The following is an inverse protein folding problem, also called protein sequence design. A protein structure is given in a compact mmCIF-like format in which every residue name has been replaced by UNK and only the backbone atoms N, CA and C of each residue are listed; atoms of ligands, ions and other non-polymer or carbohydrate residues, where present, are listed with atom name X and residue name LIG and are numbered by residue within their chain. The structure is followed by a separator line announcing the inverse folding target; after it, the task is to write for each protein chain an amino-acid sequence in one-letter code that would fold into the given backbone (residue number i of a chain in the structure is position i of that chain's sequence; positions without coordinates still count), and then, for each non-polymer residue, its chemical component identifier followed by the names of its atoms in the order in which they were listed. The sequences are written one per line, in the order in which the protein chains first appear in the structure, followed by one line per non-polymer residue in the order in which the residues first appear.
data_IF_572520948981
#
_entry.id   IF_572520948981
#
_cell.length_a   1.000
_cell.length_b   1.000
_cell.length_c   1.000
_cell.angle_alpha   90.00
_cell.angle_beta   90.00
_cell.angle_gamma   90.00
#
_symmetry.space_group_name_H-M   'P 1'
#
loop_
_entity.id
_entity.type
_entity.pdbx_description
1 polymer ?
#
# COMPACT_ATOMS: atom_id res chain seq x y z
N UNK A 1 -51.64 31.97 -2.77
CA UNK A 1 -50.58 31.07 -1.92
C UNK A 1 -49.06 31.57 -2.53
N UNK A 2 -48.35 31.61 -1.65
CA UNK A 2 -46.87 32.03 -1.91
C UNK A 2 -46.15 30.22 -1.24
N UNK A 3 -45.79 29.80 -2.03
CA UNK A 3 -44.88 28.65 -1.81
C UNK A 3 -44.17 28.24 -3.17
N UNK A 4 -43.10 28.87 -3.13
CA UNK A 4 -41.95 28.37 -3.53
C UNK A 4 -41.05 29.04 -2.52
N UNK A 5 -39.79 28.80 -1.62
CA UNK A 5 -38.98 29.67 -0.91
C UNK A 5 -37.45 29.51 -1.45
N UNK A 6 -37.18 28.65 -2.37
CA UNK A 6 -36.13 28.50 -2.94
C UNK A 6 -36.42 26.97 -4.20
N UNK A 7 -35.25 27.58 -5.19
CA UNK A 7 -35.72 26.52 -6.39
C UNK A 7 -34.19 26.10 -6.45
N UNK A 8 -33.70 24.93 -6.00
CA UNK A 8 -31.85 24.29 -6.35
C UNK A 8 -31.92 23.37 -7.12
N UNK A 9 -31.32 23.63 -8.73
CA UNK A 9 -30.84 23.19 -9.61
C UNK A 9 -30.57 21.51 -9.35
N UNK A 10 -31.20 20.56 -9.91
CA UNK A 10 -30.82 19.63 -9.88
C UNK A 10 -29.52 18.86 -10.29
N UNK A 11 -28.36 18.60 -9.31
CA UNK A 11 -27.32 18.08 -10.11
C UNK A 11 -27.42 16.52 -10.09
N UNK A 12 -27.26 15.96 -11.15
CA UNK A 12 -26.95 14.59 -11.12
C UNK A 12 -25.89 13.78 -10.48
N UNK A 13 -26.49 13.18 -9.09
CA UNK A 13 -25.60 12.32 -8.23
C UNK A 13 -25.51 11.02 -8.34
N UNK A 14 -24.19 10.41 -8.80
CA UNK A 14 -23.70 9.16 -8.97
C UNK A 14 -23.70 8.60 -7.63
N UNK A 15 -24.03 6.70 -7.35
CA UNK A 15 -23.71 6.40 -6.07
C UNK A 15 -22.71 5.96 -5.80
N UNK A 16 -22.41 5.90 -4.44
CA UNK A 16 -21.19 5.57 -3.90
C UNK A 16 -20.22 4.58 -4.39
N UNK A 17 -19.63 4.51 -5.30
CA UNK A 17 -18.50 3.26 -5.50
C UNK A 17 -17.34 3.38 -5.72
N UNK A 18 -16.39 2.06 -5.47
CA UNK A 18 -14.95 2.22 -5.89
C UNK A 18 -14.46 2.89 -6.39
N UNK A 19 -14.32 4.45 -5.82
CA UNK A 19 -13.92 5.49 -7.53
C UNK A 19 -12.51 5.19 -7.04
N UNK A 20 -11.61 4.73 -6.21
CA UNK A 20 -10.46 4.90 -6.16
C UNK A 20 -9.05 4.29 -6.97
N UNK A 21 -10.11 3.51 -7.95
CA UNK A 21 -9.14 2.91 -9.11
C UNK A 21 -9.41 3.56 -9.97
N UNK A 22 -10.98 4.21 -10.35
CA UNK A 22 -11.11 5.11 -11.52
C UNK A 22 -9.99 6.38 -11.49
N UNK A 23 -10.06 7.07 -9.96
CA UNK A 23 -9.17 7.87 -9.69
C UNK A 23 -7.53 7.91 -10.29
N UNK A 24 -7.31 6.34 -10.56
CA UNK A 24 -5.82 6.09 -10.98
C UNK A 24 -5.95 5.78 -12.12
N UNK A 25 -6.80 5.87 -13.11
CA UNK A 25 -6.78 5.52 -14.27
C UNK A 25 -7.19 4.38 -14.44
N UNK A 26 -7.37 3.16 -13.70
CA UNK A 26 -7.28 1.91 -13.65
C UNK A 26 -9.16 1.38 -14.42
N UNK A 27 -9.77 2.42 -15.18
CA UNK A 27 -11.19 2.19 -15.13
C UNK A 27 -11.87 0.71 -15.06
N UNK A 28 -12.80 0.36 -15.03
CA UNK A 28 -13.32 -1.14 -15.20
C UNK A 28 -14.19 -0.54 -16.58
N UNK A 29 -13.60 -1.48 -17.62
CA UNK A 29 -14.25 -1.60 -18.93
C UNK A 29 -15.71 -1.29 -18.99
N UNK A 30 -16.67 -0.59 -19.73
CA UNK A 30 -17.91 -0.72 -19.76
C UNK A 30 -17.83 -1.73 -21.27
N UNK A 31 -17.94 -3.14 -21.17
CA UNK A 31 -17.47 -4.05 -22.14
C UNK A 31 -16.82 -3.78 -23.22
N UNK A 32 -15.94 -3.97 -23.34
CA UNK A 32 -14.91 -3.86 -24.41
C UNK A 32 -13.76 -5.44 -24.29
N UNK A 33 -14.07 -6.08 -26.05
CA UNK A 33 -13.68 -7.35 -26.18
C UNK A 33 -11.82 -6.80 -26.27
N UNK A 34 -11.64 -7.41 -25.38
CA UNK A 34 -9.95 -7.36 -25.45
C UNK A 34 -9.50 -8.89 -25.60
N UNK A 35 -8.97 -9.13 -26.87
CA UNK A 35 -8.08 -10.54 -27.32
C UNK A 35 -6.66 -9.96 -26.75
N UNK A 36 -6.55 -10.88 -25.65
CA UNK A 36 -5.27 -10.41 -25.18
C UNK A 36 -5.38 -10.91 -23.81
N UNK A 37 -4.80 -12.39 -23.22
CA UNK A 37 -5.44 -12.87 -21.88
C UNK A 37 -3.65 -12.15 -21.44
N UNK A 38 -3.92 -11.38 -20.22
CA UNK A 38 -2.61 -11.22 -19.09
C UNK A 38 -2.20 -12.82 -18.93
N UNK A 39 -1.09 -13.10 -19.14
CA UNK A 39 -0.72 -14.54 -19.29
C UNK A 39 -0.13 -15.23 -17.80
N UNK A 40 -0.59 -14.59 -17.12
CA UNK A 40 0.19 -14.82 -14.93
C UNK A 40 -0.77 -14.51 -14.19
N UNK A 41 -0.77 -15.84 -13.44
CA UNK A 41 -1.72 -15.57 -12.23
C UNK A 41 -0.46 -14.87 -10.69
N UNK A 42 -0.74 -13.85 -10.38
CA UNK A 42 0.05 -12.96 -9.35
C UNK A 42 -0.52 -13.44 -8.25
N UNK A 43 0.38 -13.54 -7.20
CA UNK A 43 -0.41 -13.71 -5.81
C UNK A 43 -0.27 -12.52 -4.73
N UNK A 44 -1.14 -11.98 -4.10
CA UNK A 44 -1.08 -10.83 -3.21
C UNK A 44 -1.32 -11.42 -1.39
N UNK A 45 -0.25 -11.20 -0.41
CA UNK A 45 -0.42 -11.68 0.90
C UNK A 45 -0.88 -10.87 1.37
N UNK A 46 -1.81 -10.60 2.16
CA UNK A 46 -2.17 -9.65 3.36
C UNK A 46 -1.34 -9.85 4.43
N UNK A 47 -0.58 -9.02 5.29
CA UNK A 47 -0.22 -9.45 6.61
C UNK A 47 -0.53 -8.00 7.57
N UNK A 48 -2.16 -8.33 7.77
CA UNK A 48 -2.62 -7.64 9.05
C UNK A 48 -3.30 -8.02 10.23
N UNK A 49 -3.73 -7.41 10.79
CA UNK A 49 -4.50 -8.02 12.35
C UNK A 49 -5.55 -9.30 11.86
N UNK A 50 -4.54 -10.67 12.14
CA UNK A 50 -5.63 -11.31 12.17
C UNK A 50 -5.14 -12.18 13.38
N UNK A 51 -5.88 -13.57 14.28
CA UNK A 51 -5.31 -14.54 15.08
C UNK A 51 -5.08 -15.83 14.86
N UNK A 52 -4.66 -16.88 14.27
CA UNK A 52 -5.51 -18.31 13.54
C UNK A 52 -3.98 -19.00 13.65
N UNK A 53 -4.40 -20.76 13.48
CA UNK A 53 -3.06 -21.63 13.21
C UNK A 53 -3.97 -22.51 12.00
N UNK A 54 -3.24 -22.88 11.05
CA UNK A 54 -3.43 -23.55 10.00
C UNK A 54 -4.39 -24.69 9.69
N UNK A 55 -5.50 -25.07 8.87
CA UNK A 55 -4.83 -25.00 7.26
C UNK A 55 -5.91 -25.07 6.24
N UNK A 56 -5.60 -25.62 4.73
CA UNK A 56 -6.09 -24.97 3.57
C UNK A 56 -7.35 -25.91 2.74
N UNK A 57 -8.59 -25.74 1.53
CA UNK A 57 -8.15 -26.07 0.58
C UNK A 57 -8.69 -27.68 0.55
N UNK A 58 -9.69 -27.83 -0.53
CA UNK A 58 -10.15 -29.07 -0.93
C UNK A 58 -11.01 -29.36 -2.16
N UNK A 59 -10.77 -29.88 -3.06
CA UNK A 59 -11.58 -30.50 -4.26
C UNK A 59 -11.03 -31.72 -4.48
N UNK A 60 -12.11 -32.80 -5.06
CA UNK A 60 -13.39 -32.50 -5.36
C UNK A 60 -14.07 -34.01 -4.59
N UNK A 61 -14.87 -33.74 -3.62
CA UNK A 61 -15.47 -34.87 -2.86
C UNK A 61 -16.52 -34.66 -1.76
N UNK A 62 -15.77 -33.52 -0.87
CA UNK A 62 -16.03 -33.22 0.60
C UNK A 62 -17.68 -32.57 1.03
N UNK A 63 -17.81 -33.49 2.04
CA UNK A 63 -18.91 -33.05 2.95
C UNK A 63 -18.46 -32.22 4.50
N UNK A 64 -19.52 -31.11 4.49
CA UNK A 64 -18.95 -29.84 5.69
C UNK A 64 -18.85 -29.88 6.91
N UNK A 65 -18.65 -30.07 8.32
CA UNK A 65 -19.09 -28.67 8.92
C UNK A 65 -17.82 -27.74 9.23
N UNK A 66 -18.04 -26.39 9.45
CA UNK A 66 -17.46 -25.54 9.74
C UNK A 66 -15.88 -25.04 9.73
N UNK A 67 -15.39 -24.46 8.78
CA UNK A 67 -14.52 -24.43 8.29
C UNK A 67 -14.37 -23.04 7.16
N UNK A 68 -13.46 -22.36 7.13
CA UNK A 68 -13.14 -21.15 6.03
C UNK A 68 -13.05 -21.62 5.07
N UNK A 69 -14.24 -21.13 4.04
CA UNK A 69 -13.93 -21.93 2.81
C UNK A 69 -13.06 -21.11 1.86
N UNK A 70 -11.75 -21.40 1.80
CA UNK A 70 -10.87 -21.37 0.59
C UNK A 70 -11.45 -21.54 -0.88
N UNK A 71 -11.44 -20.51 -1.75
CA UNK A 71 -11.89 -20.43 -2.88
C UNK A 71 -10.91 -20.21 -3.63
N UNK A 72 -11.11 -20.05 -5.62
CA UNK A 72 -10.36 -20.01 -6.38
C UNK A 72 -9.66 -18.05 -6.16
N UNK A 73 -10.28 -17.50 -5.44
CA UNK A 73 -9.85 -16.50 -5.16
C UNK A 73 -9.13 -16.09 -3.94
N UNK A 74 -9.70 -16.33 -2.72
CA UNK A 74 -9.11 -16.46 -1.31
C UNK A 74 -8.50 -17.58 -1.43
N UNK A 75 -7.34 -17.94 -1.53
CA UNK A 75 -6.13 -19.04 -2.01
C UNK A 75 -5.69 -19.54 -0.61
N UNK A 76 -5.35 -18.69 0.35
CA UNK A 76 -4.69 -19.70 1.57
C UNK A 76 -5.13 -18.44 2.82
N UNK A 77 -5.07 -18.97 3.85
CA UNK A 77 -5.15 -17.98 5.56
C UNK A 77 -3.96 -18.63 6.17
N UNK A 78 -3.49 -17.59 6.64
CA UNK A 78 -2.22 -18.60 7.25
C UNK A 78 -1.90 -17.28 8.94
N UNK A 79 -1.84 -17.51 10.01
CA UNK A 79 -1.25 -16.22 10.88
C UNK A 79 -0.30 -17.23 11.81
N UNK A 80 0.57 -15.93 12.41
CA UNK A 80 1.92 -16.52 13.79
C UNK A 80 1.43 -16.15 14.64
N UNK A 81 1.55 -16.83 16.04
CA UNK A 81 1.45 -15.93 17.47
C UNK A 81 3.07 -16.46 17.76
N UNK A 82 3.80 -14.87 17.65
CA UNK A 82 5.00 -15.30 18.28
C UNK A 82 5.49 -13.78 19.21
N UNK A 83 4.68 -12.67 19.11
CA UNK A 83 4.86 -11.65 20.32
C UNK A 83 3.97 -11.95 21.38
N UNK A 84 4.37 -12.36 22.68
CA UNK A 84 3.14 -11.50 23.92
C UNK A 84 3.14 -10.03 23.90
N UNK A 85 2.29 -9.84 23.28
CA UNK A 85 1.91 -8.27 23.20
C UNK A 85 0.60 -8.51 23.01
N UNK A 86 -0.23 -7.38 24.75
CA UNK A 86 -1.45 -7.75 24.77
C UNK A 86 -2.55 -7.56 23.64
N UNK A 87 -3.55 -8.35 23.36
CA UNK A 87 -5.01 -8.27 22.66
C UNK A 87 -5.33 -8.87 23.25
N UNK A 88 -7.29 -8.72 23.03
CA UNK A 88 -8.06 -9.47 23.77
C UNK A 88 -9.05 -10.51 23.96
N UNK A 89 -9.82 -11.20 23.84
CA UNK A 89 -10.35 -12.32 24.30
C UNK A 89 -10.33 -13.54 22.93
N UNK A 90 -10.26 -13.28 21.84
CA UNK A 90 -10.92 -13.59 20.79
C UNK A 90 -9.32 -14.92 20.01
N UNK A 91 -10.00 -16.05 19.59
CA UNK A 91 -9.22 -17.20 19.60
C UNK A 91 -8.74 -17.42 17.98
N UNK A 92 -9.47 -17.20 17.12
CA UNK A 92 -9.60 -17.37 15.62
C UNK A 92 -9.32 -16.35 14.27
N UNK A 93 -9.08 -16.94 13.33
CA UNK A 93 -8.94 -16.38 12.26
C UNK A 93 -9.97 -15.09 11.46
N UNK A 94 -11.18 -15.21 12.64
CA UNK A 94 -12.12 -14.08 11.85
C UNK A 94 -11.63 -13.01 12.00
N UNK A 95 -12.18 -11.88 11.38
CA UNK A 95 -11.26 -10.58 11.17
C UNK A 95 -11.40 -9.93 12.17
N UNK A 96 -10.39 -8.84 12.61
CA UNK A 96 -10.32 -7.58 12.99
C UNK A 96 -10.67 -6.49 11.79
N UNK A 97 -11.38 -6.05 11.75
CA UNK A 97 -12.01 -4.78 11.09
C UNK A 97 -11.13 -4.31 10.04
N UNK A 98 -9.59 -4.12 10.38
CA UNK A 98 -8.68 -3.36 9.09
C UNK A 98 -8.72 -4.76 8.23
N UNK A 99 -8.43 -5.80 8.13
CA UNK A 99 -7.71 -6.80 7.75
C UNK A 99 -9.10 -7.10 6.11
N UNK A 100 -10.35 -7.01 6.34
CA UNK A 100 -11.49 -7.49 5.48
C UNK A 100 -11.37 -5.96 4.81
N UNK A 101 -10.97 -5.18 5.09
CA UNK A 101 -10.91 -3.74 4.35
C UNK A 101 -9.70 -3.38 3.46
N UNK A 102 -8.61 -4.16 4.10
CA UNK A 102 -7.14 -3.96 3.14
C UNK A 102 -7.40 -5.04 1.93
N UNK A 103 -7.53 -5.91 2.57
CA UNK A 103 -7.79 -7.11 0.99
C UNK A 103 -8.29 -7.00 0.57
N UNK A 104 -9.78 -6.27 0.37
CA UNK A 104 -10.73 -6.32 -0.33
C UNK A 104 -10.52 -5.07 -1.06
N UNK A 105 -9.65 -3.85 -1.09
CA UNK A 105 -9.04 -2.85 -1.46
C UNK A 105 -7.83 -3.28 -2.18
N UNK A 106 -6.67 -4.10 -2.06
CA UNK A 106 -6.10 -4.37 -3.13
C UNK A 106 -6.47 -5.78 -3.82
N UNK A 107 -7.37 -6.51 -3.88
CA UNK A 107 -7.87 -7.63 -4.76
C UNK A 107 -9.61 -7.97 -4.68
N UNK A 108 -10.23 -6.91 -4.60
CA UNK A 108 -11.76 -7.42 -4.23
C UNK A 108 -12.13 -7.39 -5.77
N UNK A 109 -12.98 -8.26 -5.75
CA UNK A 109 -13.91 -9.17 -7.70
C UNK A 109 -14.55 -8.10 -7.76
N UNK A 110 -14.32 -8.20 -9.43
CA UNK A 110 -15.40 -8.62 -10.36
C UNK A 110 -14.72 -9.68 -11.21
N UNK A 111 -14.76 -10.67 -11.37
CA UNK A 111 -13.39 -11.17 -12.10
C UNK A 111 -13.96 -12.73 -12.84
N UNK A 112 -14.28 -12.65 -14.37
CA UNK A 112 -13.82 -14.19 -14.79
C UNK A 112 -12.06 -14.10 -14.90
N UNK A 113 -11.65 -15.63 -15.33
CA UNK A 113 -10.32 -16.01 -15.04
C UNK A 113 -8.97 -15.49 -14.01
N UNK A 114 -9.40 -16.19 -12.99
CA UNK A 114 -8.04 -16.63 -12.13
C UNK A 114 -7.75 -17.60 -11.67
N UNK A 115 -6.85 -18.81 -11.90
CA UNK A 115 -7.07 -20.30 -11.72
C UNK A 115 -5.79 -20.95 -11.08
N UNK A 116 -5.38 -20.73 -9.59
CA UNK A 116 -5.20 -21.87 -9.03
C UNK A 116 -4.28 -23.13 -9.16
N UNK A 117 -3.70 -23.22 -10.13
CA UNK A 117 -3.28 -25.01 -10.46
C UNK A 117 -1.66 -24.79 -10.03
N UNK A 118 -0.92 -23.57 -10.04
CA UNK A 118 0.70 -23.53 -9.14
C UNK A 118 0.75 -23.18 -7.76
N UNK A 119 -0.75 -22.67 -7.28
CA UNK A 119 -0.47 -21.73 -6.05
C UNK A 119 0.14 -23.17 -4.79
N UNK A 120 0.34 -24.30 -4.97
CA UNK A 120 0.50 -25.67 -4.05
C UNK A 120 1.86 -25.65 -3.13
N UNK A 121 2.83 -25.69 -4.49
CA UNK A 121 4.03 -25.38 -3.58
C UNK A 121 5.33 -24.35 -4.08
N UNK A 122 4.98 -23.00 -4.70
CA UNK A 122 5.98 -22.08 -4.26
C UNK A 122 5.20 -20.54 -4.90
N UNK A 123 5.39 -19.79 -4.39
CA UNK A 123 5.90 -17.71 -4.46
C UNK A 123 4.36 -17.18 -3.83
N UNK A 124 4.77 -16.00 -3.41
CA UNK A 124 4.02 -15.55 -3.18
C UNK A 124 4.64 -14.09 -4.26
N UNK A 125 4.02 -13.19 -5.36
CA UNK A 125 4.55 -12.19 -5.53
C UNK A 125 4.70 -10.59 -4.91
N UNK A 126 3.61 -10.43 -4.05
CA UNK A 126 3.28 -9.29 -3.23
C UNK A 126 2.85 -9.14 -2.04
N UNK A 127 3.91 -8.96 -1.22
CA UNK A 127 3.61 -8.83 0.36
C UNK A 127 2.77 -7.57 0.45
N UNK A 128 2.08 -7.59 1.10
CA UNK A 128 1.14 -6.32 1.41
C UNK A 128 1.43 -6.18 2.94
N UNK A 129 1.50 -5.12 3.60
CA UNK A 129 1.59 -4.81 4.96
C UNK A 129 1.29 -3.97 5.67
N UNK A 130 0.07 -3.80 5.92
CA UNK A 130 -0.25 -2.26 6.91
C UNK A 130 -0.48 -2.19 8.20
N UNK A 131 0.86 -2.15 8.83
CA UNK A 131 1.02 -2.11 9.85
C UNK A 131 2.82 -1.95 9.99
N UNK A 132 2.82 -0.98 11.36
CA UNK A 132 4.14 -0.56 11.54
C UNK A 132 4.73 -0.02 12.64
N UNK A 133 5.78 0.04 12.97
CA UNK A 133 5.75 0.42 14.87
C UNK A 133 7.00 1.14 14.32
N UNK A 134 7.08 2.08 15.61
CA UNK A 134 8.32 2.87 15.49
C UNK A 134 9.77 2.58 14.67
N UNK A 135 10.44 3.87 14.50
CA UNK A 135 11.48 3.37 13.23
C UNK A 135 12.84 2.48 14.53
N UNK A 136 13.03 1.75 14.06
CA UNK A 136 14.07 0.79 14.88
C UNK A 136 14.82 0.41 14.04
N UNK A 137 16.26 0.14 14.33
CA UNK A 137 17.71 -0.33 13.44
C UNK A 137 17.10 -1.52 12.63
N UNK A 138 17.25 -1.86 11.28
CA UNK A 138 16.89 -2.62 10.48
C UNK A 138 17.23 -4.02 11.20
N UNK A 139 18.47 -4.57 12.19
CA UNK A 139 18.80 -5.74 12.32
C UNK A 139 18.01 -5.93 13.70
N UNK A 140 17.09 -5.22 13.90
CA UNK A 140 16.20 -5.75 14.97
C UNK A 140 14.75 -5.52 14.70
N UNK A 141 14.22 -5.18 13.66
CA UNK A 141 13.03 -4.35 13.13
C UNK A 141 12.50 -5.58 12.51
N UNK A 142 11.44 -6.37 12.49
CA UNK A 142 10.86 -7.68 12.01
C UNK A 142 10.39 -7.22 11.00
N UNK A 143 9.46 -6.25 10.64
CA UNK A 143 9.21 -5.86 9.31
C UNK A 143 10.12 -5.87 8.16
N UNK A 144 11.44 -5.00 8.82
CA UNK A 144 12.49 -4.62 7.81
C UNK A 144 13.32 -5.83 7.31
N UNK A 145 13.38 -7.15 8.49
CA UNK A 145 14.17 -8.09 8.45
C UNK A 145 13.39 -9.17 7.50
N UNK A 146 12.10 -9.46 7.73
CA UNK A 146 11.02 -10.11 6.97
C UNK A 146 10.92 -9.55 5.28
N UNK A 147 11.03 -8.64 5.40
CA UNK A 147 10.97 -7.70 3.92
C UNK A 147 12.40 -7.86 3.03
N UNK A 148 13.29 -8.05 3.71
CA UNK A 148 14.45 -8.47 3.49
C UNK A 148 14.78 -10.13 2.87
N UNK A 149 14.19 -10.60 3.41
CA UNK A 149 13.76 -11.82 2.65
C UNK A 149 13.01 -12.00 1.95
N UNK A 150 11.87 -11.67 2.13
CA UNK A 150 11.12 -11.62 0.83
C UNK A 150 11.65 -10.92 -0.64
N UNK A 151 12.11 -9.81 -0.83
CA UNK A 151 12.89 -9.13 -1.96
C UNK A 151 14.32 -10.06 -2.45
N UNK A 152 14.90 -10.88 -1.62
CA UNK A 152 15.89 -11.78 -1.96
C UNK A 152 15.14 -12.71 -2.49
N UNK A 153 13.98 -13.21 -2.63
CA UNK A 153 13.05 -13.91 -3.35
C UNK A 153 12.52 -13.36 -4.37
N UNK A 154 12.64 -12.71 -4.76
CA UNK A 154 11.85 -11.76 -5.97
C UNK A 154 11.07 -11.20 -5.33
N UNK A 155 10.41 -11.28 -4.30
CA UNK A 155 8.69 -11.20 -3.71
C UNK A 155 8.95 -9.41 -3.13
N UNK A 156 8.22 -8.61 -3.56
CA UNK A 156 7.91 -7.22 -3.68
C UNK A 156 7.23 -6.88 -2.19
N UNK A 157 7.61 -5.93 -1.14
CA UNK A 157 6.92 -5.67 -0.01
C UNK A 157 6.41 -4.40 -0.16
N UNK A 158 5.23 -4.06 -0.05
CA UNK A 158 4.37 -2.62 0.21
C UNK A 158 3.91 -2.78 1.92
N UNK A 159 4.39 -1.70 2.36
CA UNK A 159 4.14 -1.32 3.86
C UNK A 159 3.51 0.66 3.82
N UNK A 160 2.53 0.32 4.85
CA UNK A 160 1.77 1.68 5.11
C UNK A 160 3.06 2.30 6.14
N UNK A 161 3.11 3.80 5.41
CA UNK A 161 4.19 5.04 6.15
C UNK A 161 4.03 5.19 7.66
N UNK A 162 2.93 5.10 8.37
CA UNK A 162 2.32 4.97 9.38
C UNK A 162 1.04 6.81 9.21
N UNK A 163 0.39 7.01 10.87
CA UNK A 163 -0.26 7.99 10.48
C UNK A 163 -0.32 9.01 11.97
N UNK A 164 1.13 9.35 11.51
CA UNK A 164 1.74 10.05 12.97
C UNK A 164 2.42 11.21 12.31
N UNK A 165 1.66 11.73 10.66
CA UNK A 165 1.60 13.36 10.20
C UNK A 165 0.90 13.74 11.25
N UNK A 166 1.19 15.25 10.97
CA UNK A 166 1.93 16.02 10.00
C UNK A 166 3.43 16.10 10.57
N UNK A 167 3.70 15.97 11.66
CA UNK A 167 5.47 15.40 12.43
C UNK A 167 6.32 14.91 11.30
N UNK A 168 7.48 15.55 10.93
CA UNK A 168 8.79 15.66 10.34
C UNK A 168 9.40 14.20 11.16
N UNK A 169 9.46 13.45 10.50
CA UNK A 169 10.83 12.25 11.02
C UNK A 169 9.52 11.01 11.37
N UNK A 170 8.20 11.38 11.35
CA UNK A 170 7.17 10.34 11.67
C UNK A 170 7.22 8.98 10.58
N UNK A 171 7.55 8.97 9.84
CA UNK A 171 7.47 7.90 8.89
C UNK A 171 8.19 6.52 9.55
N UNK A 172 7.65 5.56 9.29
CA UNK A 172 7.80 3.73 9.46
C UNK A 172 8.00 2.99 8.32
N UNK A 173 8.69 1.98 8.86
CA UNK A 173 8.89 1.44 7.21
C UNK A 173 9.87 1.74 6.57
N UNK A 174 10.89 2.43 6.57
CA UNK A 174 11.94 2.92 5.63
C UNK A 174 12.73 2.38 5.39
N UNK A 175 12.83 1.23 5.47
CA UNK A 175 13.87 0.31 4.59
C UNK A 175 14.15 0.15 3.51
N UNK A 176 15.35 1.00 2.73
CA UNK A 176 15.77 0.69 1.30
C UNK A 176 14.34 -0.12 0.37
N UNK A 177 14.77 -1.29 0.88
CA UNK A 177 14.17 -2.71 0.35
C UNK A 177 12.71 -2.64 0.46
N UNK A 178 12.07 -1.92 1.73
CA UNK A 178 10.34 -1.73 1.36
C UNK A 178 9.99 -0.93 0.66
N UNK A 179 8.91 -0.92 0.37
CA UNK A 179 7.89 0.32 -0.75
C UNK A 179 6.97 0.88 0.48
N UNK A 180 7.49 2.66 0.64
CA UNK A 180 6.95 3.06 1.94
C UNK A 180 5.84 3.43 1.21
N UNK A 181 4.42 3.48 1.99
CA UNK A 181 3.46 4.77 0.86
C UNK A 181 2.88 5.43 1.75
N UNK A 182 2.93 6.60 1.62
CA UNK A 182 2.16 7.67 2.26
C UNK A 182 0.73 7.40 1.85
N UNK A 183 -0.52 8.43 2.55
CA UNK A 183 -1.87 8.64 2.68
C UNK A 183 -1.99 9.85 1.75
N UNK A 184 -2.80 9.85 0.20
CA UNK A 184 -3.74 10.80 0.17
C UNK A 184 -5.30 10.77 -0.09
N UNK A 185 -5.82 11.74 -1.00
CA UNK A 185 -7.11 12.29 -1.25
C UNK A 185 -7.55 11.58 -2.21
N UNK A 186 -8.68 11.60 -3.09
CA UNK A 186 -8.97 11.21 -3.86
C UNK A 186 -9.81 12.69 -4.60
N UNK A 187 -10.43 12.45 -5.41
CA UNK A 187 -10.92 13.54 -6.33
C UNK A 187 -12.87 13.40 -5.83
N UNK A 188 -13.21 12.93 -4.43
CA UNK A 188 -14.31 12.30 -4.12
C UNK A 188 -14.41 13.12 -2.98
N UNK A 189 -15.85 13.93 -2.94
CA UNK A 189 -16.31 14.24 -1.27
C UNK A 189 -17.63 13.36 -0.51
N UNK A 190 -17.67 12.87 0.53
CA UNK A 190 -18.56 12.65 0.91
C UNK A 190 -19.64 14.26 1.87
N UNK A 191 -20.87 14.50 1.18
CA UNK A 191 -21.77 15.21 1.38
C UNK A 191 -22.74 14.58 2.79
N UNK A 192 -22.35 15.52 4.16
CA UNK A 192 -23.22 14.80 5.38
C UNK A 192 -24.52 14.91 5.19
N UNK A 193 -24.98 15.78 4.68
CA UNK A 193 -26.35 15.75 4.28
C UNK A 193 -27.05 14.22 4.11
N UNK A 194 -26.14 13.74 3.17
CA UNK A 194 -26.64 12.45 2.90
C UNK A 194 -26.67 11.21 3.99
N UNK A 195 -25.90 11.41 5.10
CA UNK A 195 -25.71 10.64 6.61
C UNK A 195 -27.00 10.56 7.18
N UNK A 196 -27.57 12.26 7.24
CA UNK A 196 -29.27 12.06 8.19
C UNK A 196 -30.03 11.16 7.98
N UNK A 197 -30.72 11.32 6.52
CA UNK A 197 -31.37 10.14 6.06
C UNK A 197 -31.42 8.36 6.29
N UNK A 198 -30.69 7.96 7.49
CA UNK A 198 -30.62 6.61 7.55
C UNK A 198 -31.48 5.95 8.85
N UNK A 199 -32.79 6.27 8.85
CA UNK A 199 -33.65 5.93 9.75
C UNK A 199 -34.84 4.89 9.05
N UNK A 200 -34.13 4.31 7.73
CA UNK A 200 -35.13 3.00 7.67
C UNK A 200 -34.37 2.31 6.94
N UNK A 201 -34.86 0.77 7.16
CA UNK A 201 -34.38 -0.27 7.31
C UNK A 201 -33.57 -0.75 5.87
N UNK A 202 -32.16 -1.64 5.69
CA UNK A 202 -31.76 -1.70 4.70
C UNK A 202 -31.87 -1.25 3.52
N UNK A 203 -30.96 -0.61 3.23
CA UNK A 203 -30.62 0.83 1.60
C UNK A 203 -29.33 1.28 2.07
N UNK A 204 -28.65 0.82 1.43
CA UNK A 204 -27.34 1.88 0.70
C UNK A 204 -27.36 3.05 0.98
N UNK A 205 -27.08 4.21 1.84
CA UNK A 205 -27.12 5.62 1.73
C UNK A 205 -26.78 5.68 0.98
N UNK A 206 -27.10 6.08 -0.23
CA UNK A 206 -27.09 7.34 -1.31
C UNK A 206 -26.39 8.20 -1.05
N UNK A 207 -24.95 7.76 -0.88
CA UNK A 207 -23.83 9.16 -0.57
C UNK A 207 -23.29 9.97 -1.72
N UNK A 208 -23.36 11.05 -2.23
CA UNK A 208 -23.32 11.48 -3.28
C UNK A 208 -22.22 12.23 -3.47
N UNK A 209 -21.12 11.88 -4.61
CA UNK A 209 -19.76 12.00 -4.91
C UNK A 209 -19.89 13.17 -5.54
N UNK A 210 -19.56 14.72 -4.82
CA UNK A 210 -18.80 15.58 -5.68
C UNK A 210 -17.64 15.73 -6.55
N UNK A 211 -17.25 15.97 -7.76
CA UNK A 211 -16.13 15.98 -7.93
C UNK A 211 -15.37 17.12 -7.56
N UNK A 212 -14.23 16.18 -6.47
CA UNK A 212 -13.57 17.67 -5.59
C UNK A 212 -12.29 17.88 -6.39
N UNK A 213 -12.09 18.85 -5.74
CA UNK A 213 -10.94 19.84 -6.64
C UNK A 213 -9.88 20.56 -5.13
N UNK A 214 -8.69 20.88 -4.83
CA UNK A 214 -7.77 20.18 -5.53
C UNK A 214 -7.62 18.46 -5.07
N UNK A 215 -7.68 17.57 -6.26
CA UNK A 215 -6.67 16.15 -5.37
C UNK A 215 -6.00 15.61 -6.46
N UNK A 216 -5.21 14.72 -6.16
CA UNK A 216 -5.13 14.11 -4.60
C UNK A 216 -4.22 15.63 -3.85
N UNK A 217 -4.30 15.59 -2.38
CA UNK A 217 -3.88 16.33 -1.35
C UNK A 217 -3.48 15.03 -0.51
N UNK A 218 -1.99 15.57 0.33
CA UNK A 218 -2.00 15.15 1.37
C UNK A 218 -2.45 14.48 2.43
N UNK A 219 -2.80 13.31 2.95
CA UNK A 219 -3.68 13.87 3.96
C UNK A 219 -2.52 13.75 5.40
N UNK A 220 -3.25 14.45 6.44
CA UNK A 220 -3.11 15.52 6.99
C UNK A 220 -1.76 13.85 8.35
N UNK A 221 -2.90 13.34 8.28
CA UNK A 221 -2.14 12.39 9.45
C UNK A 221 -1.06 10.68 8.42
N UNK A 222 -0.95 11.31 7.49
CA UNK A 222 0.05 10.48 6.62
C UNK A 222 1.23 10.74 7.29
N UNK A 223 2.05 9.84 7.84
CA UNK A 223 3.25 10.00 8.55
C UNK A 223 4.51 10.85 7.82
N UNK A 224 5.44 11.70 7.77
CA UNK A 224 6.35 12.83 7.12
C UNK A 224 7.98 11.88 7.04
N UNK A 225 8.69 12.09 6.25
CA UNK A 225 9.86 11.72 6.10
C UNK A 225 10.61 13.08 6.83
N UNK A 226 12.01 12.90 6.60
CA UNK A 226 13.14 11.91 6.73
C UNK A 226 13.01 11.11 7.53
N UNK A 227 12.93 9.64 7.32
CA UNK A 227 13.55 8.39 8.05
C UNK A 227 14.31 8.78 9.12
N UNK A 228 14.58 8.08 10.35
CA UNK A 228 15.63 8.85 11.25
C UNK A 228 16.37 7.85 11.02
N UNK A 229 16.22 6.10 10.72
CA UNK A 229 17.47 5.51 10.75
C UNK A 229 18.17 5.73 9.45
N UNK A 230 17.52 6.29 7.81
CA UNK A 230 18.25 6.48 7.00
C UNK A 230 18.08 7.84 6.12
N UNK A 231 18.30 8.61 6.98
CA UNK A 231 17.79 10.18 6.40
C UNK A 231 18.00 10.28 4.81
N UNK A 232 19.31 9.53 4.73
CA UNK A 232 19.19 9.71 2.61
C UNK A 232 18.63 8.85 1.75
N UNK A 233 17.81 8.63 2.38
CA UNK A 233 17.14 7.55 1.43
C UNK A 233 15.40 8.17 1.64
N UNK A 234 15.08 8.88 0.43
CA UNK A 234 13.75 9.61 1.07
C UNK A 234 12.42 8.75 1.38
N UNK A 235 11.66 9.10 2.20
CA UNK A 235 10.41 8.18 2.78
C UNK A 235 9.61 9.26 2.96
N UNK A 236 8.10 8.95 2.56
CA UNK A 236 7.85 7.54 1.74
C UNK A 236 8.31 7.78 0.77
N UNK A 237 8.52 6.71 -0.08
CA UNK A 237 8.54 6.20 -1.49
C UNK A 237 7.49 7.30 -2.62
N UNK A 238 6.19 6.60 -2.23
CA UNK A 238 5.21 7.32 -3.15
C UNK A 238 3.80 7.48 -2.26
N UNK A 239 2.73 8.04 -2.55
CA UNK A 239 1.68 7.92 -2.32
C UNK A 239 0.50 8.35 -2.79
N UNK A 240 -0.66 7.16 -2.19
CA UNK A 240 -1.76 6.79 -2.83
C UNK A 240 -3.63 6.96 -1.89
N UNK A 241 -4.21 6.69 -2.65
CA UNK A 241 -5.51 6.70 -2.07
C UNK A 241 -4.87 5.97 -0.76
N UNK A 242 -5.38 7.15 0.51
CA UNK A 242 -5.62 6.50 1.76
C UNK A 242 -7.11 7.46 2.21
N UNK A 243 -7.48 7.99 2.05
CA UNK A 243 -8.42 8.63 2.57
C UNK A 243 -10.40 8.66 1.89
N UNK A 244 -10.63 7.93 2.77
CA UNK A 244 -12.47 7.51 3.05
C UNK A 244 -12.18 6.10 1.67
N UNK A 245 -11.55 5.19 1.69
CA UNK A 245 -11.81 3.92 1.09
C UNK A 245 -12.71 3.47 1.27
N UNK A 246 -13.02 3.14 0.49
CA UNK A 246 -14.68 2.28 0.37
C UNK A 246 -14.25 0.82 0.22
N UNK A 247 -14.86 -0.43 1.25
CA UNK A 247 -14.21 -1.56 1.10
C UNK A 247 -14.80 -2.08 1.91
N UNK A 248 -14.82 -3.65 1.72
CA UNK A 248 -15.29 -4.83 2.56
C UNK A 248 -15.61 -4.61 4.42
N UNK A 249 -16.42 -4.89 4.90
CA UNK A 249 -16.11 -4.72 6.02
C UNK A 249 -16.89 -6.38 6.94
N UNK A 250 -16.31 -6.87 8.31
CA UNK A 250 -17.24 -7.93 8.37
C UNK A 250 -18.59 -7.61 9.01
N UNK A 251 -19.19 -8.31 8.10
CA UNK A 251 -21.02 -8.64 8.39
C UNK A 251 -21.54 -8.49 10.30
N UNK A 252 -20.55 -9.54 10.66
CA UNK A 252 -20.65 -9.64 12.11
C UNK A 252 -19.83 -8.62 13.27
N UNK A 253 -19.77 -7.71 12.72
CA UNK A 253 -18.66 -6.71 14.01
C UNK A 253 -19.53 -5.29 13.10
N UNK A 254 -20.59 -4.43 14.41
CA UNK A 254 -20.71 -3.68 14.12
C UNK A 254 -19.84 -1.94 13.89
N UNK A 255 -19.90 -1.72 12.45
CA UNK A 255 -19.87 -0.18 12.71
C UNK A 255 -20.26 0.75 13.33
N UNK A 256 -20.10 2.03 13.31
CA UNK A 256 -20.58 2.99 14.46
C UNK A 256 -21.28 3.99 13.12
N UNK A 257 -22.09 4.29 13.25
CA UNK A 257 -23.55 5.44 12.84
C UNK A 257 -23.72 6.14 13.63
N UNK A 258 -23.63 7.43 13.93
CA UNK A 258 -24.05 8.71 14.87
C UNK A 258 -23.99 7.84 16.25
N UNK A 259 -23.30 7.14 16.88
CA UNK A 259 -22.88 6.41 17.95
C UNK A 259 -24.37 5.25 17.57
N UNK A 260 -24.79 4.89 16.96
CA UNK A 260 -25.56 3.51 16.79
C UNK A 260 -24.39 2.72 16.15
N UNK A 261 -24.47 1.39 16.53
CA UNK A 261 -24.08 -0.19 16.16
C UNK A 261 -25.24 0.17 14.70
N UNK A 262 -24.27 -0.22 13.54
CA UNK A 262 -24.86 -0.70 12.59
C UNK A 262 -24.13 -1.38 11.55
N UNK A 263 -24.52 -2.62 10.79
CA UNK A 263 -24.34 -3.68 10.40
C UNK A 263 -24.15 -3.35 8.87
N UNK A 264 -23.02 -3.32 8.23
CA UNK A 264 -22.74 -3.27 6.73
C UNK A 264 -21.76 -4.43 6.36
N UNK A 265 -21.90 -4.17 5.09
CA UNK A 265 -20.79 -4.89 4.12
C UNK A 265 -19.40 -4.04 3.70
N UNK A 266 -19.90 -3.05 4.13
CA UNK A 266 -18.11 -2.34 3.17
C UNK A 266 -18.78 -0.89 4.03
N UNK A 267 -17.83 -0.52 4.13
CA UNK A 267 -17.09 1.26 5.26
C UNK A 267 -16.16 1.85 4.64
N UNK A 268 -16.17 3.33 4.87
CA UNK A 268 -15.16 3.76 4.63
C UNK A 268 -13.75 4.23 5.74
N UNK A 269 -12.58 3.89 5.12
CA UNK A 269 -11.21 3.89 6.35
C UNK A 269 -10.99 4.97 5.60
N UNK A 270 -9.82 5.28 6.67
CA UNK A 270 -8.90 6.39 6.45
C UNK A 270 -7.69 5.99 6.97
N UNK A 271 -6.48 6.29 6.20
CA UNK A 271 -4.98 5.50 6.65
C UNK A 271 -3.81 5.41 5.30
N UNK A 272 -2.83 5.39 6.07
CA UNK A 272 -1.58 4.73 5.11
C UNK A 272 -2.17 3.14 4.76
N UNK A 273 -2.59 2.61 5.49
CA UNK A 273 -3.02 1.09 6.01
C UNK A 273 -3.97 0.83 4.61
N UNK A 274 -4.72 1.91 3.83
CA UNK A 274 -5.54 1.84 2.67
C UNK A 274 -4.81 2.39 1.40
N UNK A 275 -4.20 3.00 1.58
CA UNK A 275 -2.98 3.73 0.46
C UNK A 275 -1.78 2.21 0.22
N UNK A 276 -1.68 1.11 1.26
CA UNK A 276 -0.36 0.31 0.84
C UNK A 276 -1.59 -0.60 0.31
N UNK A 277 -2.69 -1.10 0.74
CA UNK A 277 -2.88 -1.94 -0.48
C UNK A 277 -3.21 -1.44 -1.89
N UNK A 278 -3.19 -0.31 -2.16
CA UNK A 278 -3.28 0.47 -3.62
C UNK A 278 -2.14 -0.01 -4.39
N UNK A 279 -1.30 0.34 -3.96
CA UNK A 279 0.44 0.17 -3.99
C UNK A 279 0.83 -1.61 -4.48
N UNK A 280 0.13 -2.11 -3.67
CA UNK A 280 0.25 -3.75 -3.80
C UNK A 280 -0.12 -4.18 -5.03
N UNK A 281 -1.83 -3.71 -4.98
CA UNK A 281 -2.73 -3.48 -6.14
C UNK A 281 -1.74 -3.58 -7.64
N UNK A 282 -0.85 -2.69 -7.41
CA UNK A 282 -0.45 -1.75 -8.63
C UNK A 282 0.78 -2.62 -8.99
N UNK A 283 1.51 -2.71 -7.92
CA UNK A 283 2.86 -3.58 -8.52
C UNK A 283 2.30 -5.00 -8.42
N UNK A 284 0.94 -5.46 -8.23
CA UNK A 284 0.89 -7.19 -8.95
C UNK A 284 0.21 -6.97 -10.41
N UNK A 285 -0.62 -5.57 -10.78
CA UNK A 285 -1.10 -5.07 -12.25
C UNK A 285 0.36 -5.13 -13.20
N UNK A 286 1.40 -4.88 -12.39
CA UNK A 286 2.99 -4.68 -12.80
C UNK A 286 3.44 -5.70 -13.02
N UNK A 287 3.49 -7.02 -12.29
CA UNK A 287 3.55 -7.87 -12.81
C UNK A 287 3.16 -8.77 -13.33
N UNK A 288 1.56 -8.65 -13.75
CA UNK A 288 1.32 -9.36 -14.36
C UNK A 288 1.59 -9.17 -15.94
N UNK A 289 1.69 -8.04 -16.23
CA UNK A 289 2.32 -7.64 -17.52
C UNK A 289 3.79 -7.94 -17.45
N UNK A 290 4.70 -7.69 -16.57
CA UNK A 290 6.07 -7.64 -16.28
C UNK A 290 6.34 -8.91 -15.56
N UNK A 291 6.29 -9.90 -15.42
CA UNK A 291 6.70 -11.18 -14.72
C UNK A 291 8.12 -11.18 -14.41
N UNK A 292 9.30 -11.00 -15.18
CA UNK A 292 10.45 -10.66 -15.16
C UNK A 292 11.18 -9.72 -14.44
N UNK A 293 10.31 -8.54 -13.80
CA UNK A 293 11.13 -7.41 -13.24
C UNK A 293 11.26 -7.39 -12.17
N UNK A 294 12.39 -7.19 -11.48
CA UNK A 294 12.10 -7.38 -9.66
C UNK A 294 11.56 -6.77 -9.20
N UNK A 295 11.74 -6.93 -7.74
CA UNK A 295 11.51 -6.13 -6.90
C UNK A 295 11.65 -4.63 -7.12
N UNK A 296 13.12 -4.22 -7.36
CA UNK A 296 13.77 -2.94 -7.54
C UNK A 296 12.87 -2.28 -9.28
N UNK A 297 13.30 -3.25 -9.86
CA UNK A 297 12.40 -2.52 -11.04
C UNK A 297 10.84 -2.22 -11.20
N UNK A 298 10.30 -2.67 -10.56
CA UNK A 298 9.24 -2.97 -10.26
C UNK A 298 8.63 -1.23 -9.40
N UNK A 299 9.22 -1.80 -8.28
CA UNK A 299 9.31 0.15 -7.27
C UNK A 299 9.73 1.55 -7.94
N UNK A 300 10.99 1.46 -9.23
CA UNK A 300 11.47 2.27 -9.74
C UNK A 300 10.46 2.62 -10.67
N UNK A 301 9.76 1.58 -11.67
CA UNK A 301 8.65 1.67 -12.52
C UNK A 301 7.31 2.51 -11.65
N UNK A 302 7.28 2.46 -11.00
CA UNK A 302 6.08 3.08 -10.01
C UNK A 302 6.74 4.58 -9.55
N UNK A 303 7.87 4.49 -9.41
CA UNK A 303 8.29 5.97 -8.57
C UNK A 303 8.94 6.86 -9.23
N UNK A 304 9.15 6.95 -10.81
CA UNK A 304 9.62 7.83 -11.57
C UNK A 304 8.55 7.95 -12.73
N UNK A 305 7.43 7.40 -12.19
CA UNK A 305 5.76 7.39 -13.10
C UNK A 305 4.89 8.33 -12.54
N UNK A 306 5.22 8.83 -11.51
CA UNK A 306 4.42 9.15 -10.05
C UNK A 306 4.05 10.64 -10.08
N UNK A 307 3.05 11.27 -10.68
CA UNK A 307 2.82 12.61 -10.79
C UNK A 307 2.85 13.50 -9.20
N UNK A 308 3.07 14.43 -9.30
CA UNK A 308 3.25 15.54 -8.48
C UNK A 308 2.23 16.82 -8.36
N UNK A 309 1.54 16.56 -9.35
CA UNK A 309 0.54 17.75 -9.91
C UNK A 309 -0.72 16.78 -9.41
N UNK A 310 -1.76 17.94 -8.79
CA UNK A 310 -2.94 17.67 -8.85
C UNK A 310 -3.94 18.05 -9.74
N UNK A 311 -5.23 17.66 -9.76
CA UNK A 311 -6.53 17.77 -10.83
C UNK A 311 -7.03 19.17 -11.27
N UNK A 312 -6.03 20.11 -10.73
CA UNK A 312 -6.25 21.22 -10.90
C UNK A 312 -4.69 21.80 -11.61
N UNK A 313 -3.85 20.98 -11.94
CA UNK A 313 -2.62 21.18 -12.78
C UNK A 313 -1.67 21.74 -11.86
N UNK A 314 -2.36 21.96 -10.25
CA UNK A 314 -0.88 22.43 -9.39
C UNK A 314 -0.37 21.57 -8.98
N UNK A 315 0.79 21.77 -7.76
CA UNK A 315 1.56 21.20 -6.98
C UNK A 315 1.06 20.43 -6.29
N UNK A 316 0.60 19.04 -5.62
CA UNK A 316 0.11 18.38 -4.72
C UNK A 316 0.29 19.25 -3.30
N UNK A 317 -0.73 19.69 -2.68
CA UNK A 317 -0.44 20.62 -1.32
C UNK A 317 -0.51 19.54 -0.30
N UNK A 318 0.57 20.50 0.81
CA UNK A 318 0.35 19.56 1.85
C UNK A 318 -0.57 20.54 3.03
N UNK A 319 -2.10 20.23 3.40
CA UNK A 319 -3.13 21.36 4.22
C UNK A 319 -2.50 21.25 5.33
N UNK A 320 -1.50 20.50 6.26
CA UNK A 320 -1.20 20.78 7.36
C UNK A 320 -0.24 22.40 7.80
N UNK A 321 0.07 22.37 6.46
CA UNK A 321 1.01 23.73 6.29
C UNK A 321 0.46 24.64 4.98
N UNK A 322 -0.51 24.75 4.23
CA UNK A 322 -1.19 25.29 3.15
C UNK A 322 0.17 25.33 1.92
N UNK A 323 1.27 24.12 2.06
CA UNK A 323 2.30 24.80 1.10
C UNK A 323 2.51 23.66 0.25
N UNK A 324 3.31 23.50 -1.06
CA UNK A 324 3.28 22.70 -1.82
C UNK A 324 3.94 21.47 -1.22
N UNK A 325 3.39 20.34 -1.57
CA UNK A 325 4.03 19.19 -0.50
C UNK A 325 5.40 18.94 -1.31
N UNK A 326 6.89 18.15 -0.23
CA UNK A 326 7.68 18.59 -0.61
C UNK A 326 7.77 16.80 -0.74
N UNK A 327 9.37 16.25 -1.36
CA UNK A 327 9.47 14.74 -1.34
C UNK A 327 9.53 14.17 0.25
N UNK A 328 9.41 15.00 1.23
CA UNK A 328 9.37 13.84 2.51
C UNK A 328 7.72 14.02 3.09
N UNK A 329 6.76 14.37 2.24
CA UNK A 329 5.42 14.15 2.18
C UNK A 329 4.66 13.16 1.35
N UNK A 330 4.86 13.59 0.22
CA UNK A 330 4.77 12.43 -1.55
C UNK A 330 5.85 11.32 -1.84
N UNK A 331 6.73 11.63 -1.62
CA UNK A 331 7.96 10.85 -2.06
C UNK A 331 8.18 11.10 -3.71
N UNK A 332 7.82 10.43 -4.11
CA UNK A 332 8.24 10.98 -5.87
C UNK A 332 6.53 11.00 -6.13
N UNK A 333 5.82 11.14 -5.80
CA UNK A 333 4.28 11.58 -5.96
C UNK A 333 3.35 10.65 -5.88
N UNK A 334 2.47 10.82 -6.38
CA UNK A 334 1.26 9.82 -6.28
C UNK A 334 1.22 8.73 -7.21
N UNK A 335 0.72 7.71 -7.18
CA UNK A 335 0.96 6.38 -8.06
C UNK A 335 -0.13 6.33 -9.47
N UNK A 336 0.49 6.37 -10.66
CA UNK A 336 0.10 6.40 -11.90
C UNK A 336 0.21 5.06 -12.40
N UNK A 337 -1.07 3.85 -11.81
CA UNK A 337 -0.73 2.61 -12.42
C UNK A 337 -0.38 1.88 -13.80
N UNK A 338 -1.28 2.62 -15.30
CA UNK A 338 -1.11 2.62 -16.42
C UNK A 338 0.17 3.23 -16.93
N UNK A 339 0.85 4.32 -16.01
CA UNK A 339 1.98 4.96 -16.89
C UNK A 339 3.07 3.55 -16.28
N UNK A 340 3.20 3.52 -14.86
CA UNK A 340 4.35 2.85 -14.69
C UNK A 340 4.28 1.54 -15.72
N UNK A 341 3.51 1.02 -16.69
CA UNK A 341 3.30 -0.61 -17.41
C UNK A 341 4.68 -0.04 -18.11
N UNK A 342 4.68 1.30 -18.72
CA UNK A 342 5.96 1.76 -19.90
C UNK A 342 6.84 3.00 -18.78
N UNK A 343 7.77 2.50 -18.00
CA UNK A 343 8.64 3.59 -17.22
C UNK A 343 9.53 4.09 -18.58
N UNK A 344 9.74 3.24 -19.57
CA UNK A 344 10.88 3.60 -20.35
C UNK A 344 12.54 2.95 -19.65
N UNK A 345 12.97 3.31 -18.43
CA UNK A 345 13.89 3.19 -17.71
C UNK A 345 13.82 3.28 -16.47
N UNK A 346 14.33 2.00 -15.66
CA UNK A 346 14.11 1.70 -14.34
C UNK A 346 15.67 1.72 -13.69
N UNK A 347 15.48 2.47 -12.36
CA UNK A 347 16.74 1.76 -11.61
C UNK A 347 16.82 1.05 -10.70
N UNK A 348 17.30 -0.41 -11.02
CA UNK A 348 17.05 -2.12 -10.80
C UNK A 348 18.59 -1.97 -9.51
N UNK A 349 18.63 -2.75 -8.60
CA UNK A 349 18.73 -3.27 -7.47
C UNK A 349 18.79 -4.83 -6.88
N UNK A 350 20.08 -4.86 -6.77
CA UNK A 350 19.87 -6.55 -6.14
C UNK A 350 20.51 -6.46 -4.93
N UNK A 351 19.71 -7.34 -4.47
CA UNK A 351 19.28 -7.71 -2.92
C UNK A 351 20.61 -7.42 -1.72
N UNK A 352 21.93 -8.07 -1.94
CA UNK A 352 23.20 -7.57 -1.83
C UNK A 352 23.47 -6.01 -2.10
N UNK A 353 23.28 -5.33 -2.53
CA UNK A 353 23.50 -3.80 -2.88
C UNK A 353 22.98 -3.37 -1.71
N UNK A 354 21.77 -3.93 -1.19
CA UNK A 354 21.03 -3.54 -0.09
C UNK A 354 22.18 -3.74 1.04
N UNK A 355 22.97 -4.80 1.43
CA UNK A 355 23.96 -5.44 2.73
C UNK A 355 25.02 -4.68 2.09
N UNK A 356 25.74 -4.43 0.93
CA UNK A 356 26.69 -3.20 0.84
C UNK A 356 26.34 -1.86 1.05
N UNK A 357 24.92 -1.33 1.05
CA UNK A 357 24.70 0.00 1.76
C UNK A 357 24.47 0.10 2.78
N UNK A 358 23.98 -1.08 3.78
CA UNK A 358 23.98 -0.60 5.04
C UNK A 358 25.42 -0.86 5.67
N UNK A 359 26.38 -1.72 5.46
CA UNK A 359 27.97 -1.89 6.04
C UNK A 359 28.54 -0.44 5.68
N UNK A 360 28.11 0.24 4.46
CA UNK A 360 29.06 1.60 4.02
C UNK A 360 28.24 2.26 5.45
N UNK A 361 27.11 2.42 5.90
CA UNK A 361 26.21 3.56 6.70
C UNK A 361 26.27 2.74 8.29
N UNK A 362 27.11 1.60 8.06
CA UNK A 362 28.13 1.63 9.57
C UNK A 362 27.32 0.30 10.46
N UNK A 363 26.40 -0.16 9.91
CA UNK A 363 26.24 -1.57 10.23
C UNK A 363 27.16 -3.22 9.99
N UNK A 364 27.34 -3.49 11.35
CA UNK A 364 28.43 -4.24 11.70
C UNK A 364 27.68 -5.54 11.13
N UNK A 365 29.23 -6.81 10.99
CA UNK A 365 29.08 -8.21 10.66
C UNK A 365 27.79 -8.66 10.97
N UNK A 366 28.04 -8.17 12.81
CA UNK A 366 26.44 -9.42 13.64
C UNK A 366 25.11 -8.55 13.04
N UNK A 367 25.23 -7.59 13.09
CA UNK A 367 23.72 -6.96 12.60
C UNK A 367 23.06 -7.68 10.98
N UNK A 368 24.17 -7.47 10.09
CA UNK A 368 24.16 -7.94 8.88
C UNK A 368 23.79 -9.34 8.76
N UNK A 369 24.40 -10.52 9.85
CA UNK A 369 24.05 -11.48 9.67
C UNK A 369 22.34 -11.68 10.13
N UNK A 370 21.44 -11.11 11.17
CA UNK A 370 20.56 -10.79 12.30
C UNK A 370 19.50 -10.24 10.86
N UNK A 371 20.04 -9.65 10.31
CA UNK A 371 19.45 -9.18 8.59
C UNK A 371 19.10 -10.20 8.06
N UNK A 372 19.91 -10.81 7.62
CA UNK A 372 20.51 -11.95 6.35
C UNK A 372 19.62 -13.43 6.62
N UNK A 373 19.59 -13.73 8.23
CA UNK A 373 19.43 -14.85 8.89
C UNK A 373 21.00 -16.03 8.39
N UNK A 374 22.11 -15.92 8.12
CA UNK A 374 22.92 -16.32 7.33
C UNK A 374 24.08 -15.83 8.34
N UNK A 375 24.87 -16.73 9.36
CA UNK A 375 26.17 -16.64 10.21
C UNK A 375 27.29 -16.46 9.13
N UNK A 376 26.85 -16.70 8.12
CA UNK A 376 28.29 -16.39 7.25
C UNK A 376 28.43 -15.06 6.21
N UNK A 377 27.55 -14.73 6.26
CA UNK A 377 27.22 -12.82 5.93
C UNK A 377 28.54 -11.68 6.46
N UNK A 378 28.77 -11.81 5.58
CA UNK A 378 30.30 -10.73 6.04
C UNK A 378 30.00 -9.34 5.23
N UNK A 379 30.53 -8.02 5.58
CA UNK A 379 30.06 -7.02 4.81
C UNK A 379 31.42 -7.54 4.17
N UNK A 380 30.75 -6.63 2.34
CA UNK A 380 31.90 -6.42 1.45
C UNK A 380 33.04 -5.90 1.66
N UNK A 381 34.03 -6.16 1.26
CA UNK A 381 35.35 -4.93 1.62
C UNK A 381 34.68 -3.63 1.25
N UNK A 382 34.96 -2.34 2.15
CA UNK A 382 35.25 -1.69 2.25
C UNK A 382 34.80 -0.57 1.04
N UNK A 383 33.29 -0.03 0.17
CA UNK A 383 33.40 0.48 -1.12
C UNK A 383 32.87 2.16 -0.83
N UNK A 384 33.77 3.10 -0.66
CA UNK A 384 33.33 4.20 -0.10
C UNK A 384 32.71 5.15 -1.61
N UNK A 385 33.03 4.31 -2.45
CA UNK A 385 32.26 5.05 -4.02
C UNK A 385 30.87 4.20 -3.82
N UNK A 386 30.52 3.46 -3.53
CA UNK A 386 29.06 2.95 -3.39
C UNK A 386 28.21 3.86 -3.05
N UNK A 387 27.07 3.81 -3.91
CA UNK A 387 25.89 4.50 -3.80
C UNK A 387 24.34 3.44 -3.92
N UNK A 388 23.80 3.33 -3.66
CA UNK A 388 22.62 2.31 -3.40
C UNK A 388 21.79 3.17 -4.94
N UNK A 389 21.44 2.15 -6.28
CA UNK A 389 21.18 2.61 -6.90
C UNK A 389 19.54 2.92 -7.11
N UNK A 390 18.97 3.84 -6.36
CA UNK A 390 17.79 4.36 -5.75
C UNK A 390 16.84 5.49 -6.67
N UNK A 391 15.35 5.10 -7.18
CA UNK A 391 14.81 6.17 -7.95
C UNK A 391 14.67 7.88 -7.01
N UNK A 392 15.47 7.96 -6.63
CA UNK A 392 15.28 9.72 -5.40
C UNK A 392 16.82 9.70 -5.00
N UNK A 393 16.82 10.87 -4.93
CA UNK A 393 18.21 11.36 -4.10
C UNK A 393 18.25 12.59 -3.57
N UNK A 394 18.98 12.61 -2.52
CA UNK A 394 19.14 13.32 -1.42
C UNK A 394 20.25 13.92 -1.09
N UNK A 395 20.64 15.01 -0.50
CA UNK A 395 21.49 15.98 -0.32
C UNK A 395 21.54 16.14 1.41
N UNK A 396 22.56 15.64 2.06
CA UNK A 396 22.25 16.13 3.26
C UNK A 396 23.46 17.70 3.43
N UNK A 397 23.28 18.78 3.96
CA UNK A 397 24.13 19.81 4.25
C UNK A 397 24.19 19.92 5.55
N UNK A 398 25.42 19.80 6.02
CA UNK A 398 26.13 19.72 7.35
C UNK A 398 27.42 20.24 7.36
N UNK A 399 27.71 21.51 6.79
CA UNK A 399 29.08 22.15 7.21
C UNK A 399 30.05 21.49 6.60
N UNK A 400 30.56 20.21 6.09
CA UNK A 400 31.53 19.47 5.45
C UNK A 400 30.55 19.04 4.78
N UNK A 401 30.95 20.04 3.21
CA UNK A 401 30.65 19.26 2.09
C UNK A 401 31.14 17.28 1.61
N UNK A 402 29.36 16.48 2.17
CA UNK A 402 29.91 15.31 1.79
C UNK A 402 29.02 15.09 0.57
N UNK A 403 30.24 15.20 -0.68
CA UNK A 403 28.91 15.11 -1.96
C UNK A 403 29.26 13.77 -2.24
N UNK A 404 27.86 12.95 -1.95
CA UNK A 404 27.82 11.74 -2.54
C UNK A 404 27.40 11.47 -3.67
N UNK A 405 28.96 11.38 -4.95
CA UNK A 405 28.51 10.90 -6.01
C UNK A 405 27.54 9.79 -6.26
N UNK A 406 26.57 9.80 -6.80
CA UNK A 406 25.21 9.12 -6.74
C UNK A 406 26.03 8.45 -8.17
N UNK A 407 26.30 6.98 -8.62
CA UNK A 407 26.71 6.31 -9.66
C UNK A 407 24.85 5.76 -9.98
N UNK A 408 24.45 6.22 -10.70
CA UNK A 408 22.73 5.34 -11.23
C UNK A 408 23.33 4.56 -12.36
N UNK A 409 22.86 3.16 -12.38
CA UNK A 409 22.94 2.16 -13.39
C UNK A 409 21.48 2.51 -13.73
N UNK A 410 20.86 2.71 -15.31
CA UNK A 410 19.49 2.27 -15.35
C UNK A 410 19.81 1.51 -16.35
N UNK A 411 18.39 0.84 -16.66
CA UNK A 411 18.66 -0.61 -17.31
C UNK A 411 17.03 -0.25 -17.94
N UNK A 412 16.78 -1.05 -19.26
CA UNK A 412 16.06 -1.02 -20.02
C UNK A 412 15.02 -1.89 -20.09
#
# INVERSE_FOLDING_TARGET
MPEVLNIYPSKTLHSLTTHSWDFLGLAMPAKSSHTGSPSTDVIIRLLDTARWRGTCINPPGTKANETVNCNKKLVGARYCNGAKVLMGPYKNSRDSVDGTHTSSTAAGSLVPHVSFDDAINNGVDVLSISLGGYPAVYSVDVIAIGAYHAVERGIMVSCAGGNSGPFTGSVSNGAPWIFTVGASTIDREINEDAKIAANCKSRILRGTTIPYKPAPVVAEFSSRGPHTISPDIIKPDVTAPGVEILAAWPINIPDTDNGKEVFVEYTFLSGTSMACPHVSGTIAYLKSIHPTWSPAAIKSAVMTTAITKDNTNKTIVDPSTNKAATVFNIGNGEIQPVKAVNPGLFYDTDPLDYITYLCNSGYTSKQIQNITGDSSSKCPKNNTSFSLNYPSITVLLDGNIILNIYNSNLKI
#
